data_IF_932769573289
#
_entry.id   IF_932769573289
#
_cell.length_a   1.000
_cell.length_b   1.000
_cell.length_c   1.000
_cell.angle_alpha   90.00
_cell.angle_beta   90.00
_cell.angle_gamma   90.00
#
_symmetry.space_group_name_H-M   'P 1'
#
loop_
_entity.id
_entity.type
_entity.pdbx_description
1 polymer ?
#
# COMPACT_ATOMS: atom_id res chain seq x y z
N UNK A 1 -13.80 26.06 46.81
CA UNK A 1 -12.81 26.14 45.65
C UNK A 1 -11.94 25.38 45.23
N UNK A 2 -12.29 23.66 45.15
CA UNK A 2 -11.17 23.22 44.65
C UNK A 2 -11.40 21.67 43.18
N UNK A 3 -13.09 21.92 43.40
CA UNK A 3 -13.47 21.33 42.24
C UNK A 3 -13.20 21.90 40.74
N UNK A 4 -12.92 22.96 40.16
CA UNK A 4 -12.70 23.36 39.65
C UNK A 4 -11.01 23.19 38.85
N UNK A 5 -10.45 23.06 39.72
CA UNK A 5 -9.07 22.46 39.29
C UNK A 5 -8.49 21.36 38.78
N UNK A 6 -9.67 19.99 39.42
CA UNK A 6 -9.61 18.47 38.72
C UNK A 6 -10.31 18.68 37.48
N UNK A 7 -11.39 19.29 36.93
CA UNK A 7 -12.11 19.44 35.89
C UNK A 7 -11.15 20.14 34.49
N UNK A 8 -10.48 20.88 34.86
CA UNK A 8 -9.11 21.61 33.95
C UNK A 8 -8.63 20.66 33.56
N UNK A 9 -7.76 19.73 34.61
CA UNK A 9 -6.95 18.65 34.19
C UNK A 9 -7.35 17.75 33.66
N UNK A 10 -8.32 16.93 33.67
CA UNK A 10 -9.10 15.96 33.00
C UNK A 10 -9.39 16.60 31.80
N UNK A 11 -9.64 17.58 31.40
CA UNK A 11 -10.04 18.27 29.51
C UNK A 11 -8.73 18.20 28.75
N UNK A 12 -7.28 19.12 29.76
CA UNK A 12 -6.32 18.84 29.05
C UNK A 12 -5.54 17.39 28.91
N UNK A 13 -5.88 16.49 29.72
CA UNK A 13 -5.38 15.12 29.60
C UNK A 13 -6.25 14.41 28.44
N UNK A 14 -7.23 14.89 28.20
CA UNK A 14 -8.22 14.14 27.04
C UNK A 14 -7.84 15.12 25.33
N UNK A 15 -7.64 16.38 25.09
CA UNK A 15 -7.28 17.10 24.36
C UNK A 15 -6.03 16.16 23.99
N UNK A 16 -4.55 16.28 25.17
CA UNK A 16 -3.27 15.68 24.59
C UNK A 16 -3.57 14.31 24.04
N UNK A 17 -4.43 13.51 24.90
CA UNK A 17 -4.57 12.17 24.00
C UNK A 17 -5.40 12.29 22.86
N UNK A 18 -6.76 12.85 22.67
CA UNK A 18 -6.43 13.26 21.10
C UNK A 18 -5.88 14.09 20.07
N UNK A 19 -4.97 14.59 20.39
CA UNK A 19 -3.82 15.30 19.58
C UNK A 19 -2.61 14.01 19.11
N UNK A 20 -2.30 13.19 20.18
CA UNK A 20 -1.72 11.86 20.09
C UNK A 20 -2.25 11.10 18.78
N UNK A 21 -3.34 10.95 19.32
CA UNK A 21 -4.42 10.31 18.12
C UNK A 21 -4.73 10.66 16.60
N UNK A 22 -4.72 12.05 16.62
CA UNK A 22 -4.44 12.85 15.55
C UNK A 22 -3.29 12.83 14.62
N UNK A 23 -2.04 12.47 15.58
CA UNK A 23 -1.23 12.57 15.35
C UNK A 23 -0.63 11.37 14.49
N UNK A 24 -1.09 10.05 14.95
CA UNK A 24 -0.56 8.86 15.10
C UNK A 24 -1.32 8.49 13.41
N UNK A 25 -2.82 8.91 13.41
CA UNK A 25 -3.38 8.62 12.39
C UNK A 25 -3.10 9.75 11.11
N UNK A 26 -2.49 10.70 11.01
CA UNK A 26 -1.50 11.00 10.25
C UNK A 26 -0.84 10.55 9.79
N UNK A 27 0.33 9.78 10.35
CA UNK A 27 1.25 9.25 10.07
C UNK A 27 0.93 8.00 9.19
N UNK A 28 -0.28 6.91 10.11
CA UNK A 28 -0.65 6.11 9.28
C UNK A 28 -1.06 6.44 7.57
N UNK A 29 -1.49 7.64 7.57
CA UNK A 29 -1.87 7.91 6.61
C UNK A 29 -0.76 8.19 5.41
N UNK A 30 0.03 8.92 6.31
CA UNK A 30 1.59 9.24 5.21
C UNK A 30 2.04 7.91 4.72
N UNK A 31 2.49 6.38 5.66
CA UNK A 31 2.20 5.27 5.17
C UNK A 31 1.74 4.71 4.40
N UNK A 32 0.40 4.85 4.39
CA UNK A 32 -0.52 3.97 3.70
C UNK A 32 -0.50 4.68 2.06
N UNK A 33 -0.04 6.06 1.95
CA UNK A 33 0.34 6.71 0.79
C UNK A 33 1.42 6.44 0.19
N UNK A 34 2.38 6.13 1.06
CA UNK A 34 3.90 5.64 1.11
C UNK A 34 3.85 4.64 0.01
N UNK A 35 2.85 3.14 0.78
CA UNK A 35 3.30 1.83 -0.04
C UNK A 35 2.48 1.81 -0.95
N UNK A 36 0.97 2.88 -1.16
CA UNK A 36 0.58 2.80 -2.64
C UNK A 36 1.70 3.31 -3.57
N UNK A 37 2.53 4.15 -3.37
CA UNK A 37 3.19 4.76 -4.47
C UNK A 37 4.08 3.78 -4.69
N UNK A 38 4.56 3.34 -3.55
CA UNK A 38 5.88 1.91 -4.11
C UNK A 38 5.35 0.97 -5.01
N UNK A 39 3.61 0.45 -4.28
CA UNK A 39 3.53 -0.72 -5.14
C UNK A 39 2.79 -0.55 -6.42
N UNK A 40 2.75 1.11 -7.27
CA UNK A 40 2.58 1.67 -7.93
C UNK A 40 3.77 1.60 -9.25
N UNK A 41 4.53 2.11 -8.11
CA UNK A 41 6.32 2.36 -8.91
C UNK A 41 6.45 0.65 -9.53
N UNK A 42 6.55 -0.09 -8.40
CA UNK A 42 6.95 -1.92 -8.79
C UNK A 42 5.99 -2.14 -9.83
N UNK A 43 5.06 -1.96 -10.17
CA UNK A 43 4.03 -2.42 -10.91
C UNK A 43 4.45 -2.41 -12.28
N UNK A 44 5.24 -1.08 -12.43
CA UNK A 44 5.43 -0.74 -14.06
C UNK A 44 6.64 -1.18 -14.60
N UNK A 45 7.70 -1.29 -14.29
CA UNK A 45 8.78 -2.29 -14.19
C UNK A 45 8.25 -3.80 -14.54
N UNK A 46 7.62 -4.46 -13.15
CA UNK A 46 6.91 -5.81 -13.62
C UNK A 46 6.02 -5.76 -14.92
N UNK A 47 5.36 -4.91 -15.17
CA UNK A 47 4.40 -5.53 -16.34
C UNK A 47 5.31 -4.92 -17.73
N UNK A 48 6.26 -4.35 -17.70
CA UNK A 48 7.94 -4.16 -18.56
C UNK A 48 8.03 -5.84 -18.43
N UNK A 49 9.13 -6.15 -17.88
CA UNK A 49 9.28 -7.42 -17.79
C UNK A 49 8.61 -8.55 -18.06
N UNK A 50 7.47 -8.27 -17.64
CA UNK A 50 6.03 -9.83 -18.08
C UNK A 50 5.95 -9.56 -19.38
N UNK A 51 6.02 -8.28 -20.44
CA UNK A 51 5.13 -8.25 -21.54
C UNK A 51 6.88 -8.47 -22.55
N UNK A 52 8.15 -8.23 -21.92
CA UNK A 52 9.17 -8.27 -22.69
C UNK A 52 9.44 -9.98 -22.59
N UNK A 53 9.28 -10.76 -21.71
CA UNK A 53 9.49 -12.02 -21.44
C UNK A 53 8.14 -12.71 -22.64
N UNK A 54 7.01 -12.73 -22.25
CA UNK A 54 5.77 -13.03 -23.40
C UNK A 54 6.47 -12.81 -24.55
N UNK A 55 6.68 -11.61 -25.10
CA UNK A 55 7.32 -11.38 -26.72
C UNK A 55 8.62 -11.95 -26.92
N UNK A 56 9.00 -12.36 -25.87
CA UNK A 56 10.79 -13.14 -26.16
C UNK A 56 10.20 -14.65 -26.49
N UNK A 57 8.90 -15.42 -25.74
CA UNK A 57 8.81 -16.68 -25.80
C UNK A 57 7.95 -16.78 -27.59
N UNK A 58 7.52 -15.70 -27.79
CA UNK A 58 6.87 -15.77 -29.13
C UNK A 58 8.44 -16.03 -30.28
N UNK A 59 9.44 -15.87 -30.21
CA UNK A 59 10.41 -15.51 -31.18
C UNK A 59 10.94 -17.70 -31.31
N UNK A 60 11.70 -17.57 -31.98
CA UNK A 60 12.17 -19.33 -32.40
C UNK A 60 13.50 -18.59 -31.57
N UNK A 61 13.31 -19.71 -30.37
CA UNK A 61 14.27 -19.73 -29.19
C UNK A 61 14.74 -21.10 -29.01
N UNK A 62 16.09 -21.50 -28.70
CA UNK A 62 16.54 -22.98 -28.62
C UNK A 62 16.02 -23.30 -26.69
N UNK A 63 15.60 -24.27 -26.55
CA UNK A 63 15.11 -24.82 -25.62
C UNK A 63 15.71 -24.18 -24.34
N UNK A 64 17.21 -23.82 -23.97
CA UNK A 64 17.81 -23.32 -23.03
C UNK A 64 17.25 -21.46 -23.23
N UNK A 65 17.31 -21.30 -23.76
CA UNK A 65 16.47 -19.47 -24.00
C UNK A 65 15.11 -19.67 -23.68
N UNK A 66 14.41 -20.52 -23.80
CA UNK A 66 13.18 -20.78 -24.17
C UNK A 66 12.78 -20.71 -22.70
N UNK A 67 13.89 -22.06 -21.75
CA UNK A 67 13.52 -21.88 -20.33
C UNK A 67 13.32 -20.92 -19.62
N UNK A 68 14.99 -20.13 -20.10
CA UNK A 68 14.91 -18.81 -19.51
C UNK A 68 13.74 -17.86 -19.58
N UNK A 69 13.17 -17.84 -20.35
CA UNK A 69 12.34 -16.59 -21.07
C UNK A 69 11.17 -17.08 -19.54
N UNK A 70 10.60 -18.42 -19.97
CA UNK A 70 9.19 -18.91 -19.00
C UNK A 70 10.15 -18.66 -17.53
N UNK A 71 11.30 -19.10 -16.70
CA UNK A 71 11.34 -18.37 -15.77
C UNK A 71 11.48 -17.04 -15.21
N UNK A 72 11.89 -15.92 -16.04
CA UNK A 72 11.62 -14.69 -15.91
C UNK A 72 10.04 -14.10 -15.67
N UNK A 73 9.36 -14.87 -16.99
CA UNK A 73 7.65 -14.54 -16.64
C UNK A 73 7.26 -15.12 -15.45
N UNK A 74 7.80 -16.54 -14.84
CA UNK A 74 7.08 -16.87 -13.23
C UNK A 74 7.77 -16.35 -12.50
N UNK A 75 8.48 -15.64 -12.21
CA UNK A 75 9.39 -14.68 -11.46
C UNK A 75 8.52 -13.01 -11.21
N UNK A 76 8.48 -12.49 -12.10
CA UNK A 76 7.48 -11.34 -12.69
C UNK A 76 6.54 -11.49 -11.76
N UNK A 77 5.60 -12.87 -12.47
CA UNK A 77 4.29 -13.05 -12.02
C UNK A 77 4.12 -13.50 -10.84
N UNK A 78 5.48 -14.00 -10.01
CA UNK A 78 5.27 -14.25 -8.40
C UNK A 78 5.77 -12.74 -7.92
N UNK A 79 6.15 -12.11 -8.14
CA UNK A 79 6.84 -10.35 -7.82
C UNK A 79 5.45 -9.69 -7.45
N UNK A 80 4.88 -9.95 -8.68
CA UNK A 80 3.12 -9.36 -9.25
C UNK A 80 2.78 -9.24 -7.72
N UNK A 81 2.77 -10.60 -7.53
CA UNK A 81 1.55 -11.08 -6.52
C UNK A 81 2.01 -11.40 -4.89
N UNK A 82 2.81 -10.90 -4.79
CA UNK A 82 3.41 -10.42 -3.59
C UNK A 82 3.35 -9.05 -3.55
N UNK A 83 3.58 -8.19 -4.31
CA UNK A 83 3.13 -6.42 -4.46
C UNK A 83 1.83 -6.58 -4.53
N UNK A 84 0.79 -7.03 -4.98
CA UNK A 84 -0.44 -7.54 -4.58
C UNK A 84 -0.95 -7.30 -3.18
N UNK A 85 -0.25 -7.84 -2.39
CA UNK A 85 -0.44 -8.40 -0.86
C UNK A 85 -0.74 -6.91 -0.29
N UNK A 86 0.14 -6.28 -0.38
CA UNK A 86 0.21 -4.59 0.05
C UNK A 86 -1.48 -3.48 -0.54
N UNK A 87 -2.02 -4.39 -1.32
CA UNK A 87 -3.04 -4.03 -1.99
C UNK A 87 -4.03 -3.51 -0.47
N UNK A 88 -4.40 -3.92 0.78
CA UNK A 88 -4.99 -3.74 1.82
C UNK A 88 -4.57 -2.05 2.38
N UNK A 89 -3.57 -2.39 2.18
CA UNK A 89 -2.74 -0.83 2.61
C UNK A 89 -2.91 0.51 1.91
N UNK A 90 -4.41 0.53 2.18
CA UNK A 90 -4.96 1.90 1.47
C UNK A 90 -5.70 2.23 2.14
N UNK A 91 -5.84 3.87 3.14
CA UNK A 91 -7.21 3.92 4.02
C UNK A 91 -8.31 3.77 3.42
N UNK A 92 -9.58 3.35 3.23
CA UNK A 92 -10.85 3.55 2.61
C UNK A 92 -11.39 4.36 2.96
N UNK A 93 -10.82 5.05 1.54
CA UNK A 93 -11.77 6.73 1.48
C UNK A 93 -13.05 6.63 1.25
N UNK A 94 -13.60 5.47 1.70
CA UNK A 94 -15.45 5.32 0.61
C UNK A 94 -15.86 4.52 1.73
N UNK A 95 -16.04 5.04 3.19
CA UNK A 95 -17.49 4.18 3.36
C UNK A 95 -18.39 5.59 4.11
N UNK A 96 -17.86 6.88 4.46
CA UNK A 96 -18.42 7.97 5.18
C UNK A 96 -19.59 8.57 4.07
N UNK A 97 -20.36 8.32 3.01
CA UNK A 97 -20.99 9.12 2.06
C UNK A 97 -21.82 8.44 1.62
N UNK A 98 -22.66 7.50 2.43
CA UNK A 98 -23.47 6.44 2.39
C UNK A 98 -24.72 6.81 3.69
N UNK A 99 -24.15 7.69 4.78
CA UNK A 99 -25.16 7.59 5.59
C UNK A 99 -26.04 9.07 6.24
N UNK A 100 -26.42 10.20 4.92
CA UNK A 100 -27.11 11.11 4.80
C UNK A 100 -27.88 11.12 3.46
N UNK A 101 -28.93 10.42 3.63
CA UNK A 101 -30.28 10.60 2.62
C UNK A 101 -31.59 9.91 3.18
#
# INVERSE_FOLDING_TARGET
>A
MTERQGQTGAVDTENQLRARVADCEARLEEIAELVARVRHEINNPLTGVLGQSQLLLREELNDKARKRAHTIEDLAIRMRDIVAQLRPVQLEAQDSKSLTS
#
